data_IF_172269397720
#
_entry.id   IF_172269397720
#
_cell.length_a   1.000
_cell.length_b   1.000
_cell.length_c   1.000
_cell.angle_alpha   90.00
_cell.angle_beta   90.00
_cell.angle_gamma   90.00
#
_symmetry.space_group_name_H-M   'P 1'
#
loop_
_entity.id
_entity.type
_entity.pdbx_description
1 polymer ?
#
# COMPACT_ATOMS: atom_id res chain seq x y z
N UNK A 1 30.64 -27.90 -28.03
CA UNK A 1 30.08 -26.44 -28.12
C UNK A 1 28.72 -26.25 -28.50
N UNK A 2 27.70 -26.69 -27.92
CA UNK A 2 26.57 -26.63 -28.54
C UNK A 2 26.29 -25.07 -28.32
N UNK A 3 26.31 -24.40 -29.72
CA UNK A 3 25.81 -22.68 -30.16
C UNK A 3 24.26 -23.03 -29.98
N UNK A 4 23.64 -22.86 -28.68
CA UNK A 4 22.11 -22.34 -28.65
C UNK A 4 21.66 -21.04 -28.73
N UNK A 5 21.29 -21.22 -30.35
CA UNK A 5 20.33 -19.91 -30.84
C UNK A 5 19.71 -19.29 -29.63
N UNK A 6 20.25 -17.80 -29.94
CA UNK A 6 19.62 -16.93 -28.81
C UNK A 6 17.80 -17.00 -29.19
N UNK A 7 17.10 -17.27 -28.02
CA UNK A 7 16.02 -17.36 -28.30
C UNK A 7 15.88 -16.05 -27.45
N UNK A 8 15.75 -14.69 -28.93
CA UNK A 8 15.57 -13.18 -28.87
C UNK A 8 14.08 -12.85 -28.21
N UNK A 9 13.13 -13.68 -29.00
CA UNK A 9 11.53 -13.37 -28.72
C UNK A 9 11.24 -13.40 -27.06
N UNK A 10 11.88 -14.66 -26.88
CA UNK A 10 12.04 -14.95 -25.37
C UNK A 10 12.56 -14.20 -24.48
N UNK A 11 13.65 -13.40 -24.57
CA UNK A 11 14.44 -12.38 -23.88
C UNK A 11 13.78 -11.13 -24.07
N UNK A 12 13.04 -10.53 -25.14
CA UNK A 12 12.41 -9.65 -25.47
C UNK A 12 11.28 -9.39 -24.36
N UNK A 13 10.36 -10.61 -24.27
CA UNK A 13 8.80 -10.82 -23.89
C UNK A 13 9.71 -11.16 -22.23
N UNK A 14 10.83 -11.18 -21.97
CA UNK A 14 10.75 -11.08 -20.48
C UNK A 14 11.46 -9.78 -19.89
N UNK A 15 12.33 -8.86 -20.90
CA UNK A 15 12.55 -7.49 -19.89
C UNK A 15 11.14 -6.64 -20.23
N UNK A 16 10.30 -6.66 -21.06
CA UNK A 16 8.90 -5.74 -21.10
C UNK A 16 8.75 -5.92 -19.71
N UNK A 17 8.37 -7.00 -18.99
CA UNK A 17 8.02 -7.35 -17.54
C UNK A 17 8.70 -6.68 -16.67
N UNK A 18 9.48 -5.79 -16.77
CA UNK A 18 10.06 -5.16 -15.57
C UNK A 18 10.00 -3.51 -16.18
N UNK A 19 9.80 -2.57 -15.19
CA UNK A 19 10.27 -0.87 -15.70
C UNK A 19 11.19 -0.33 -15.99
N UNK A 20 12.44 -1.30 -15.24
CA UNK A 20 13.44 -0.88 -15.70
C UNK A 20 14.90 -1.45 -15.16
N UNK A 21 16.03 -1.29 -15.71
CA UNK A 21 17.29 -2.50 -15.76
C UNK A 21 17.40 -2.86 -14.62
N UNK A 22 17.22 -2.15 -12.60
CA UNK A 22 17.13 -2.23 -12.00
C UNK A 22 16.75 -3.40 -11.30
N UNK A 23 15.12 -3.26 -11.24
CA UNK A 23 14.09 -4.28 -11.22
C UNK A 23 13.92 -5.48 -11.81
N UNK A 24 14.78 -5.11 -13.05
CA UNK A 24 14.84 -6.30 -14.19
C UNK A 24 16.02 -7.32 -13.68
N UNK A 25 17.18 -6.65 -13.11
CA UNK A 25 18.41 -7.42 -12.99
C UNK A 25 18.26 -8.36 -11.28
N UNK A 26 17.35 -7.76 -10.33
CA UNK A 26 17.01 -8.26 -9.03
C UNK A 26 15.79 -8.88 -9.20
N UNK A 27 15.04 -8.88 -10.23
CA UNK A 27 13.63 -10.39 -10.06
C UNK A 27 13.99 -11.26 -11.07
N UNK A 28 14.46 -10.96 -12.14
CA UNK A 28 15.05 -11.65 -13.10
C UNK A 28 16.50 -11.85 -13.57
N UNK A 29 17.27 -11.95 -12.62
CA UNK A 29 18.70 -12.09 -12.64
C UNK A 29 19.15 -12.87 -14.01
N UNK A 30 18.87 -14.02 -13.82
CA UNK A 30 18.98 -15.35 -15.22
C UNK A 30 19.27 -14.47 -16.49
N UNK A 31 17.77 -13.59 -16.66
CA UNK A 31 17.74 -13.36 -18.04
C UNK A 31 18.36 -11.58 -18.37
N UNK A 32 19.03 -11.38 -17.00
CA UNK A 32 19.22 -10.32 -17.59
C UNK A 32 20.78 -10.15 -18.05
N UNK A 33 21.52 -11.38 -16.78
CA UNK A 33 22.88 -11.49 -17.00
C UNK A 33 23.45 -12.51 -18.57
N UNK A 34 22.16 -12.92 -18.89
CA UNK A 34 22.21 -13.51 -20.33
C UNK A 34 22.14 -12.32 -21.27
N UNK A 35 21.56 -11.34 -21.31
CA UNK A 35 21.41 -9.83 -21.80
C UNK A 35 22.53 -9.52 -22.05
N UNK A 36 23.34 -8.88 -20.68
CA UNK A 36 24.56 -8.42 -20.54
C UNK A 36 25.81 -9.39 -21.27
N UNK A 37 25.57 -10.81 -21.24
CA UNK A 37 26.57 -11.52 -21.63
C UNK A 37 26.90 -11.66 -22.90
N UNK A 38 25.47 -11.56 -23.95
CA UNK A 38 25.34 -11.25 -25.42
C UNK A 38 25.27 -10.01 -25.82
N UNK A 39 25.84 -8.98 -24.96
CA UNK A 39 25.66 -7.37 -25.02
C UNK A 39 24.41 -6.38 -25.73
N UNK A 40 22.89 -7.09 -25.16
CA UNK A 40 22.02 -6.95 -26.40
C UNK A 40 21.20 -5.83 -25.33
N UNK A 41 21.65 -5.24 -24.12
CA UNK A 41 20.96 -4.79 -22.95
C UNK A 41 20.54 -3.68 -23.79
N UNK A 42 21.54 -2.95 -24.30
CA UNK A 42 21.32 -1.14 -24.94
C UNK A 42 20.73 -1.21 -26.10
N UNK A 43 19.55 -2.74 -26.66
CA UNK A 43 19.16 -2.84 -28.22
C UNK A 43 17.72 -2.08 -27.62
N UNK A 44 16.80 -1.68 -28.62
CA UNK A 44 15.89 -0.40 -28.16
C UNK A 44 14.50 -1.34 -27.91
N UNK A 45 14.44 -2.70 -28.34
CA UNK A 45 13.46 -3.92 -28.16
C UNK A 45 13.41 -4.38 -26.61
N UNK A 46 14.52 -4.36 -26.07
CA UNK A 46 14.83 -4.72 -24.90
C UNK A 46 14.88 -3.51 -23.88
N UNK A 47 15.58 -2.47 -24.11
CA UNK A 47 15.69 -1.64 -22.47
C UNK A 47 14.92 0.00 -23.05
N UNK A 48 14.70 -0.10 -24.66
CA UNK A 48 13.90 1.29 -24.81
C UNK A 48 12.73 1.81 -23.65
N UNK A 49 11.82 0.99 -23.24
CA UNK A 49 10.26 1.46 -22.47
C UNK A 49 11.62 1.65 -21.17
N UNK A 50 12.02 1.31 -20.64
CA UNK A 50 12.84 1.40 -19.24
C UNK A 50 13.21 3.18 -19.26
N UNK A 51 13.33 3.47 -20.54
CA UNK A 51 14.36 5.19 -20.08
C UNK A 51 12.79 5.59 -19.61
N UNK A 52 13.36 6.42 -18.12
CA UNK A 52 12.42 7.32 -17.70
C UNK A 52 12.18 8.58 -18.24
N UNK A 53 12.91 8.87 -19.29
CA UNK A 53 12.37 10.55 -20.00
C UNK A 53 11.66 10.10 -21.31
N UNK A 54 11.81 8.79 -21.94
CA UNK A 54 10.66 8.68 -22.45
C UNK A 54 9.06 7.99 -21.89
N UNK A 55 8.85 7.85 -20.75
CA UNK A 55 7.66 7.34 -19.57
C UNK A 55 7.33 9.19 -19.83
N UNK A 56 8.23 9.85 -18.84
CA UNK A 56 7.81 10.62 -18.63
C UNK A 56 7.03 11.73 -19.53
N UNK A 57 7.35 11.46 -20.73
CA UNK A 57 6.85 12.37 -21.78
C UNK A 57 5.46 11.86 -22.36
N UNK A 58 4.99 10.70 -21.70
CA UNK A 58 3.84 10.24 -22.07
C UNK A 58 2.39 10.80 -21.26
N UNK A 59 1.65 10.88 -22.07
CA UNK A 59 0.41 11.80 -21.40
C UNK A 59 -0.96 10.53 -20.96
N UNK A 60 -1.83 11.17 -20.58
CA UNK A 60 -3.02 10.16 -20.06
C UNK A 60 -3.44 10.06 -21.34
N UNK A 61 -4.06 11.12 -22.29
CA UNK A 61 -4.44 10.98 -23.38
C UNK A 61 -3.89 10.06 -24.43
N UNK A 62 -2.08 9.80 -24.69
CA UNK A 62 -1.89 8.97 -25.35
C UNK A 62 -1.99 7.64 -24.79
N UNK A 63 -2.13 7.49 -23.52
CA UNK A 63 -2.65 6.07 -23.06
C UNK A 63 -4.21 5.62 -23.31
N UNK A 64 -4.85 6.61 -23.34
CA UNK A 64 -6.18 6.23 -23.61
C UNK A 64 -6.41 6.07 -25.33
N UNK A 65 -5.63 6.55 -26.05
CA UNK A 65 -5.57 6.29 -27.30
C UNK A 65 -5.47 4.50 -27.97
N UNK A 66 -3.95 4.84 -27.17
CA UNK A 66 -3.15 2.87 -27.45
C UNK A 66 -3.88 2.10 -26.35
N UNK A 67 -4.71 2.33 -25.63
CA UNK A 67 -5.47 1.84 -25.02
C UNK A 67 -6.89 0.46 -26.25
N UNK A 68 -7.12 1.29 -26.99
CA UNK A 68 -8.16 1.19 -28.32
C UNK A 68 -7.53 -0.30 -28.67
N UNK A 69 -6.49 -0.61 -28.68
CA UNK A 69 -5.96 -2.13 -29.65
C UNK A 69 -5.53 -3.07 -28.21
N UNK A 70 -6.07 -2.98 -27.17
CA UNK A 70 -6.20 -3.81 -26.02
C UNK A 70 -7.04 -4.06 -25.64
N UNK A 71 -7.27 -5.46 -24.95
CA UNK A 71 -8.32 -5.80 -24.11
C UNK A 71 -7.96 -6.66 -22.67
N UNK A 72 -6.07 -6.30 -22.40
CA UNK A 72 -5.57 -6.82 -21.05
C UNK A 72 -4.62 -5.86 -20.86
N UNK A 73 -4.49 -6.10 -19.49
CA UNK A 73 -3.34 -5.58 -19.00
C UNK A 73 -2.00 -6.18 -19.47
N UNK A 74 -1.94 -7.29 -19.77
CA UNK A 74 -0.82 -8.41 -20.02
C UNK A 74 -0.57 -8.04 -21.97
N UNK A 75 -1.47 -8.32 -22.80
CA UNK A 75 -1.41 -7.85 -24.24
C UNK A 75 -0.73 -6.19 -24.11
N UNK A 76 -1.51 -5.35 -23.48
CA UNK A 76 -0.94 -4.25 -23.28
C UNK A 76 0.49 -4.00 -23.10
N UNK A 77 0.97 -4.43 -21.72
CA UNK A 77 2.22 -4.35 -21.42
C UNK A 77 3.12 -5.32 -22.76
N UNK A 78 2.88 -6.11 -22.93
CA UNK A 78 4.04 -6.84 -24.02
C UNK A 78 3.82 -6.35 -25.52
N UNK A 79 2.82 -5.21 -25.70
CA UNK A 79 3.25 -4.89 -27.13
C UNK A 79 3.14 -3.32 -27.17
N UNK A 80 2.76 -2.58 -25.83
CA UNK A 80 2.64 -1.10 -25.53
C UNK A 80 4.07 -1.06 -24.43
N UNK A 81 5.12 -1.62 -24.45
CA UNK A 81 5.83 -1.55 -22.64
C UNK A 81 5.46 -0.30 -22.36
N UNK A 82 6.07 1.05 -23.43
CA UNK A 82 6.09 2.32 -22.94
C UNK A 82 5.18 3.25 -21.95
N UNK A 83 4.00 2.88 -22.92
CA UNK A 83 2.66 3.43 -22.49
C UNK A 83 1.90 2.85 -21.21
N UNK A 84 2.00 1.55 -20.84
CA UNK A 84 1.84 0.86 -19.85
C UNK A 84 3.02 1.06 -18.61
N UNK A 85 4.02 1.11 -18.59
CA UNK A 85 5.04 1.38 -17.64
C UNK A 85 4.68 2.96 -17.30
N UNK A 86 4.61 3.57 -18.13
CA UNK A 86 4.31 5.11 -18.18
C UNK A 86 2.85 5.15 -16.91
N UNK A 87 1.90 4.66 -17.35
CA UNK A 87 0.62 4.63 -16.73
C UNK A 87 0.93 4.07 -15.16
N UNK A 88 1.76 3.15 -15.01
CA UNK A 88 1.78 2.38 -13.89
C UNK A 88 2.52 3.28 -13.15
N UNK A 89 3.62 4.36 -13.17
CA UNK A 89 4.71 5.36 -12.87
C UNK A 89 3.83 6.42 -12.38
N UNK A 90 2.73 7.03 -13.04
CA UNK A 90 1.66 7.99 -13.21
C UNK A 90 0.59 7.14 -12.31
N UNK A 91 0.61 6.02 -12.08
CA UNK A 91 -0.77 5.27 -11.06
C UNK A 91 -1.92 5.57 -11.75
N UNK A 92 -1.90 5.67 -13.12
CA UNK A 92 -3.07 5.22 -13.95
C UNK A 92 -3.66 3.95 -14.23
N UNK A 93 -3.25 3.05 -13.69
CA UNK A 93 -3.70 1.84 -14.22
C UNK A 93 -5.00 1.28 -13.31
N UNK A 94 -5.50 2.25 -12.11
CA UNK A 94 -6.45 2.16 -11.93
C UNK A 94 -7.26 3.17 -12.15
N UNK A 95 -6.90 3.58 -12.81
CA UNK A 95 -8.41 4.61 -13.13
C UNK A 95 -9.37 4.36 -14.23
N UNK A 96 -10.32 4.70 -13.30
CA UNK A 96 -11.67 4.16 -14.33
C UNK A 96 -11.49 3.84 -15.65
N UNK A 97 -11.12 4.95 -16.58
CA UNK A 97 -11.33 4.71 -18.29
C UNK A 97 -10.26 3.84 -18.64
N UNK A 98 -8.95 3.55 -17.55
CA UNK A 98 -8.49 2.43 -17.93
C UNK A 98 -8.83 1.44 -17.86
N UNK A 99 -8.90 1.29 -16.34
CA UNK A 99 -9.82 -0.47 -16.31
C UNK A 99 -10.91 -0.52 -16.80
N UNK A 100 -11.88 0.27 -17.53
CA UNK A 100 -12.96 -0.04 -18.48
C UNK A 100 -12.19 -0.93 -19.67
N UNK A 101 -10.92 -0.53 -19.99
CA UNK A 101 -10.48 -1.20 -21.70
C UNK A 101 -9.79 -2.26 -21.23
N UNK A 102 -8.73 -2.02 -20.12
CA UNK A 102 -7.98 -3.09 -19.85
C UNK A 102 -8.20 -3.58 -18.19
N UNK A 103 -8.89 -4.34 -17.98
CA UNK A 103 -9.29 -4.35 -16.68
C UNK A 103 -8.16 -5.31 -15.98
N UNK A 104 -7.26 -4.75 -14.87
CA UNK A 104 -6.51 -5.38 -14.11
C UNK A 104 -6.82 -7.14 -13.82
N UNK A 105 -6.16 -7.89 -13.43
CA UNK A 105 -6.58 -9.21 -12.61
C UNK A 105 -7.46 -9.19 -11.41
N UNK A 106 -6.39 -8.34 -10.35
CA UNK A 106 -7.51 -7.57 -9.59
C UNK A 106 -8.65 -6.66 -9.97
N UNK A 107 -8.74 -6.62 -10.74
CA UNK A 107 -10.25 -5.95 -11.38
C UNK A 107 -11.17 -6.61 -12.13
N UNK A 108 -10.41 -7.80 -12.72
CA UNK A 108 -11.59 -8.91 -13.26
C UNK A 108 -12.38 -9.49 -11.84
N UNK A 109 -11.84 -9.28 -10.65
CA UNK A 109 -12.54 -9.79 -9.48
C UNK A 109 -13.45 -8.64 -9.09
N UNK A 110 -13.37 -7.37 -9.18
CA UNK A 110 -14.12 -5.90 -8.99
C UNK A 110 -15.39 -5.76 -10.17
N UNK A 111 -15.19 -6.37 -10.86
CA UNK A 111 -16.36 -6.58 -12.24
C UNK A 111 -17.37 -7.36 -11.99
N UNK A 112 -17.70 -8.38 -10.40
CA UNK A 112 -18.63 -8.43 -9.81
C UNK A 112 -19.32 -7.42 -9.35
N UNK A 113 -20.66 -7.42 -9.60
CA UNK A 113 -21.49 -6.30 -8.74
C UNK A 113 -22.50 -7.66 -8.05
N UNK A 114 -22.88 -6.86 -7.01
CA UNK A 114 -23.90 -8.04 -6.02
C UNK A 114 -24.94 -8.69 -6.78
N UNK A 115 -25.55 -8.29 -7.99
CA UNK A 115 -26.89 -9.08 -8.81
C UNK A 115 -25.85 -9.50 -9.51
N UNK A 116 -24.61 -9.46 -10.07
CA UNK A 116 -24.46 -11.21 -11.05
C UNK A 116 -23.54 -12.41 -10.09
N UNK A 117 -23.44 -11.71 -8.87
CA UNK A 117 -23.08 -12.47 -7.80
C UNK A 117 -24.27 -13.14 -7.19
N UNK A 118 -25.29 -13.10 -7.30
CA UNK A 118 -26.31 -13.27 -6.76
C UNK A 118 -27.13 -14.12 -8.10
N UNK A 119 -26.74 -14.05 -9.06
CA UNK A 119 -26.99 -14.65 -10.42
C UNK A 119 -26.62 -15.78 -10.61
N UNK A 120 -25.32 -16.28 -10.38
CA UNK A 120 -24.35 -17.01 -10.37
C UNK A 120 -24.42 -18.12 -9.30
N UNK A 121 -24.50 -17.59 -7.64
CA UNK A 121 -25.10 -18.24 -6.64
C UNK A 121 -26.15 -18.87 -6.66
N UNK A 122 -27.42 -18.36 -7.24
CA UNK A 122 -28.50 -18.91 -7.37
C UNK A 122 -28.56 -20.50 -8.67
N UNK A 123 -27.52 -20.86 -9.17
CA UNK A 123 -27.03 -21.69 -9.98
C UNK A 123 -26.32 -23.38 -9.25
N UNK A 124 -25.79 -22.82 -7.74
CA UNK A 124 -25.67 -23.91 -6.97
C UNK A 124 -26.99 -24.10 -5.62
N UNK A 125 -27.06 -24.90 -5.16
CA UNK A 125 -28.38 -25.85 -4.43
C UNK A 125 -27.47 -25.32 -2.55
N UNK A 126 -26.27 -24.75 -2.36
CA UNK A 126 -25.80 -24.59 -1.43
C UNK A 126 -24.18 -23.79 -1.04
N UNK A 127 -23.53 -23.44 -0.13
CA UNK A 127 -22.68 -22.38 -0.38
C UNK A 127 -21.64 -23.63 -0.82
N UNK A 128 -21.26 -24.55 -0.55
CA UNK A 128 -20.01 -25.68 -0.74
C UNK A 128 -20.33 -25.90 -2.10
N UNK A 129 -21.20 -26.12 -2.68
CA UNK A 129 -21.16 -26.34 -4.27
C UNK A 129 -20.93 -25.58 -5.11
N UNK A 130 -21.44 -24.21 -4.45
CA UNK A 130 -21.11 -22.50 -4.87
C UNK A 130 -19.74 -22.69 -4.83
N UNK A 131 -18.90 -22.66 -3.97
CA UNK A 131 -17.74 -22.61 -3.99
C UNK A 131 -16.68 -23.41 -4.49
N UNK A 132 -17.19 -24.69 -4.27
CA UNK A 132 -16.43 -25.42 -5.19
C UNK A 132 -16.95 -24.97 -7.15
N UNK A 133 -17.97 -24.87 -7.03
CA UNK A 133 -18.45 -25.20 -8.83
C UNK A 133 -18.31 -23.49 -9.30
N UNK A 134 -18.03 -22.49 -8.51
CA UNK A 134 -17.66 -21.20 -8.96
C UNK A 134 -17.15 -20.36 -8.06
N UNK A 135 -15.66 -21.02 -7.39
CA UNK A 135 -14.89 -20.02 -6.75
C UNK A 135 -14.79 -18.28 -6.53
N UNK A 136 -14.93 -17.70 -8.35
CA UNK A 136 -14.21 -16.38 -8.51
C UNK A 136 -15.61 -15.31 -7.81
N UNK A 137 -17.02 -16.52 -8.22
CA UNK A 137 -17.95 -15.25 -7.86
C UNK A 137 -18.55 -15.76 -6.12
N UNK A 138 -17.52 -16.46 -5.33
CA UNK A 138 -17.67 -16.70 -4.04
C UNK A 138 -16.72 -15.66 -3.25
N UNK A 139 -15.32 -16.37 -4.14
CA UNK A 139 -14.57 -14.83 -3.46
C UNK A 139 -15.20 -13.68 -3.72
N UNK A 140 -15.70 -13.32 -4.52
CA UNK A 140 -15.68 -11.59 -4.78
C UNK A 140 -16.95 -11.38 -4.09
N UNK A 141 -18.09 -12.57 -3.94
CA UNK A 141 -18.93 -12.12 -2.35
C UNK A 141 -18.21 -12.12 -0.96
N UNK A 142 -17.27 -12.86 -0.96
CA UNK A 142 -16.44 -12.96 0.16
C UNK A 142 -15.87 -11.61 0.94
N UNK A 143 -15.23 -10.74 -0.78
CA UNK A 143 -14.17 -10.13 -0.40
C UNK A 143 -15.08 -8.59 -0.64
N UNK A 144 -16.37 -8.80 -0.78
CA UNK A 144 -17.24 -7.73 -1.19
C UNK A 144 -18.12 -7.55 0.11
N UNK A 145 -18.13 -8.63 1.12
CA UNK A 145 -19.02 -8.83 2.29
C UNK A 145 -20.43 -8.99 2.00
N UNK A 146 -20.46 -9.37 0.58
CA UNK A 146 -22.24 -9.85 0.50
C UNK A 146 -22.15 -11.17 0.66
N UNK A 147 -21.84 -12.28 1.67
CA UNK A 147 -22.41 -13.42 1.79
C UNK A 147 -22.89 -13.02 3.04
N UNK A 148 -23.13 -12.29 3.60
CA UNK A 148 -24.43 -11.90 5.01
C UNK A 148 -25.42 -11.01 3.93
N UNK A 149 -25.67 -11.03 3.01
CA UNK A 149 -26.80 -10.16 2.49
C UNK A 149 -28.02 -11.20 2.26
N UNK A 150 -28.95 -10.55 2.84
CA UNK A 150 -30.44 -11.17 3.08
C UNK A 150 -30.73 -11.81 1.69
N UNK A 151 -30.93 -11.44 1.09
CA UNK A 151 -30.90 -11.99 -0.77
C UNK A 151 -30.15 -12.82 -1.23
N UNK A 152 -28.92 -13.27 -0.62
CA UNK A 152 -27.85 -13.58 -1.41
C UNK A 152 -28.53 -15.10 -0.29
N UNK A 153 -28.03 -14.86 0.88
CA UNK A 153 -28.38 -16.03 2.22
C UNK A 153 -29.69 -17.08 1.55
N UNK A 154 -31.21 -15.49 1.25
CA UNK A 154 -31.98 -16.63 0.93
C UNK A 154 -31.93 -17.29 0.17
N UNK A 155 -31.40 -17.07 -1.01
CA UNK A 155 -30.81 -17.71 -2.37
C UNK A 155 -30.18 -19.08 -2.22
N UNK A 156 -29.44 -19.08 -1.49
CA UNK A 156 -28.81 -20.30 -0.73
C UNK A 156 -29.65 -20.95 0.23
N UNK A 157 -30.31 -20.80 1.05
CA UNK A 157 -31.47 -21.64 1.61
C UNK A 157 -30.78 -22.06 3.12
N UNK A 158 -30.07 -20.65 3.41
CA UNK A 158 -29.15 -20.48 4.77
C UNK A 158 -30.26 -20.59 5.80
N UNK A 159 -30.50 -21.44 7.14
CA UNK A 159 -31.77 -20.43 7.57
C UNK A 159 -30.65 -19.88 9.31
N UNK A 160 -29.50 -20.47 9.19
CA UNK A 160 -28.68 -20.00 10.14
C UNK A 160 -27.77 -18.93 10.49
N UNK A 161 -28.21 -17.89 10.55
CA UNK A 161 -27.74 -16.41 10.58
C UNK A 161 -25.89 -16.37 11.74
N UNK A 162 -25.83 -16.69 12.54
CA UNK A 162 -24.98 -16.89 13.27
C UNK A 162 -23.53 -16.52 12.21
N UNK A 163 -23.59 -17.90 11.61
CA UNK A 163 -21.92 -17.85 11.28
C UNK A 163 -21.94 -16.86 9.68
N UNK A 164 -22.76 -15.87 9.54
CA UNK A 164 -23.34 -15.34 8.39
C UNK A 164 -23.34 -13.68 8.45
N UNK A 165 -23.94 -13.72 9.60
CA UNK A 165 -24.01 -11.96 9.79
C UNK A 165 -22.98 -11.78 9.55
N UNK A 166 -23.40 -10.25 9.22
CA UNK A 166 -22.76 -8.99 8.55
C UNK A 166 -20.98 -8.82 9.28
N UNK A 167 -21.51 -8.74 11.11
CA UNK A 167 -20.32 -8.59 11.64
C UNK A 167 -19.21 -9.97 11.72
N UNK A 168 -19.75 -11.40 11.63
CA UNK A 168 -18.84 -12.39 11.32
C UNK A 168 -18.24 -12.54 10.06
N UNK A 169 -18.70 -12.14 8.93
CA UNK A 169 -17.87 -11.71 7.71
C UNK A 169 -17.07 -10.99 7.58
N UNK A 170 -17.16 -10.01 8.49
CA UNK A 170 -16.14 -8.74 8.77
C UNK A 170 -15.02 -9.49 9.38
N UNK A 171 -14.96 -10.37 10.44
CA UNK A 171 -14.36 -11.39 11.71
C UNK A 171 -13.72 -11.84 10.55
N UNK A 172 -13.82 -12.82 10.06
CA UNK A 172 -13.97 -14.05 8.93
C UNK A 172 -13.10 -13.18 7.86
N UNK A 173 -13.07 -12.07 7.83
CA UNK A 173 -11.89 -11.71 6.36
C UNK A 173 -10.64 -11.76 6.59
N UNK A 174 -10.24 -11.71 5.44
CA UNK A 174 -8.40 -11.86 5.23
C UNK A 174 -7.80 -10.62 6.33
N UNK A 175 -8.70 -9.60 5.92
CA UNK A 175 -7.99 -7.90 6.21
C UNK A 175 -8.15 -8.27 7.66
N UNK A 176 -6.82 -7.56 8.25
CA UNK A 176 -6.07 -6.89 9.64
C UNK A 176 -7.43 -6.33 10.42
N UNK A 177 -8.16 -5.36 9.78
CA UNK A 177 -8.89 -4.38 10.32
C UNK A 177 -10.30 -4.55 9.94
N UNK A 178 -10.76 -3.68 10.77
CA UNK A 178 -12.44 -3.94 10.63
C UNK A 178 -12.46 -2.15 10.74
N UNK A 179 -13.18 -1.37 9.78
CA UNK A 179 -13.32 0.40 9.68
C UNK A 179 -14.87 0.79 9.96
N UNK A 180 -15.20 1.89 10.18
CA UNK A 180 -16.17 2.16 10.24
C UNK A 180 -16.90 2.34 9.00
N UNK A 181 -16.04 2.45 7.84
CA UNK A 181 -16.25 2.43 6.34
C UNK A 181 -17.17 1.21 6.17
N UNK A 182 -16.18 -0.24 6.99
CA UNK A 182 -16.91 -1.21 6.39
C UNK A 182 -17.93 -1.80 7.11
N UNK A 183 -18.19 -1.38 8.24
CA UNK A 183 -19.44 -1.07 9.28
C UNK A 183 -20.74 -0.48 8.19
N UNK A 184 -20.57 0.83 8.03
CA UNK A 184 -21.15 1.37 7.55
C UNK A 184 -22.07 0.58 5.91
N UNK A 185 -20.88 -0.13 5.25
CA UNK A 185 -21.25 -0.66 4.18
C UNK A 185 -22.33 -1.85 4.62
N UNK A 186 -22.00 -2.53 5.55
CA UNK A 186 -23.02 -3.58 6.50
C UNK A 186 -24.40 -3.73 5.22
N UNK A 187 -25.37 -4.88 5.60
CA UNK A 187 -26.53 -4.24 5.34
C UNK A 187 -27.67 -3.73 6.22
N UNK A 188 -26.70 -3.87 7.56
CA UNK A 188 -27.17 -3.45 9.15
C UNK A 188 -25.94 -2.50 9.89
N UNK A 189 -26.01 -1.43 9.92
CA UNK A 189 -24.59 -1.22 10.35
C UNK A 189 -24.81 -0.98 11.96
N UNK A 190 -26.11 -0.24 12.32
CA UNK A 190 -26.23 -0.50 13.85
C UNK A 190 -26.51 -2.08 14.68
N UNK A 191 -26.81 -3.29 14.03
CA UNK A 191 -26.50 -4.64 14.66
C UNK A 191 -25.07 -4.87 14.25
N UNK A 192 -25.04 -4.53 13.02
CA UNK A 192 -23.24 -4.95 12.70
C UNK A 192 -22.14 -4.43 14.16
N UNK A 193 -22.19 -2.88 14.43
CA UNK A 193 -21.99 -2.09 15.24
C UNK A 193 -21.75 -3.06 16.57
N UNK A 194 -23.01 -3.06 17.02
CA UNK A 194 -23.29 -3.86 17.83
C UNK A 194 -22.66 -5.27 18.71
N UNK A 195 -22.62 -6.00 17.32
CA UNK A 195 -22.42 -7.15 17.68
C UNK A 195 -20.71 -7.74 17.36
N UNK A 196 -19.94 -6.24 16.59
CA UNK A 196 -18.54 -6.36 16.56
C UNK A 196 -18.34 -6.07 18.46
N UNK A 197 -19.33 -4.92 18.89
CA UNK A 197 -18.56 -4.54 20.17
C UNK A 197 -18.89 -6.04 21.43
N UNK A 198 -19.50 -6.22 21.19
CA UNK A 198 -20.15 -8.08 21.61
C UNK A 198 -18.58 -8.70 21.57
N UNK A 199 -18.70 -9.06 20.21
CA UNK A 199 -17.05 -9.64 19.96
C UNK A 199 -16.02 -9.50 20.75
N UNK A 200 -15.68 -7.90 20.50
CA UNK A 200 -14.82 -7.19 21.46
C UNK A 200 -14.46 -7.54 23.04
N UNK A 201 -16.00 -7.44 23.37
CA UNK A 201 -16.08 -8.21 24.73
C UNK A 201 -15.63 -9.80 24.77
N UNK A 202 -16.09 -10.93 24.14
CA UNK A 202 -15.46 -11.99 24.48
C UNK A 202 -14.12 -12.22 23.95
N UNK A 203 -13.15 -11.26 23.45
CA UNK A 203 -12.11 -11.38 23.12
C UNK A 203 -11.28 -11.81 21.56
N UNK A 204 -12.49 -11.80 20.96
CA UNK A 204 -12.47 -12.22 19.57
C UNK A 204 -11.66 -11.25 18.56
N UNK A 205 -12.28 -9.68 18.47
CA UNK A 205 -11.47 -8.87 18.21
C UNK A 205 -11.12 -7.90 19.27
N UNK A 206 -9.90 -6.75 18.86
CA UNK A 206 -9.74 -5.80 19.71
C UNK A 206 -10.28 -4.66 19.20
N UNK A 207 -11.07 -3.43 20.07
CA UNK A 207 -10.83 -2.19 19.84
C UNK A 207 -9.29 -1.38 19.79
N UNK A 208 -9.62 -0.80 18.62
CA UNK A 208 -8.56 0.19 18.68
C UNK A 208 -9.27 1.65 19.22
N UNK A 209 -10.35 1.67 18.60
CA UNK A 209 -11.01 3.21 18.89
C UNK A 209 -12.25 2.86 18.34
N UNK A 210 -12.97 4.09 18.91
CA UNK A 210 -14.40 3.93 17.91
C UNK A 210 -14.81 3.48 16.82
N UNK A 211 -15.30 2.44 16.17
CA UNK A 211 -15.05 2.39 14.43
C UNK A 211 -14.00 1.50 14.06
N UNK A 212 -12.91 1.44 15.14
CA UNK A 212 -11.90 0.48 14.58
C UNK A 212 -11.16 -0.96 15.28
N UNK A 213 -11.61 -1.83 14.44
CA UNK A 213 -10.95 -3.35 15.83
C UNK A 213 -10.13 -3.80 14.21
N UNK A 214 -8.96 -4.47 15.68
CA UNK A 214 -8.33 -5.03 14.84
C UNK A 214 -8.62 -6.77 15.10
N UNK A 215 -8.27 -7.62 14.62
CA UNK A 215 -8.57 -8.73 14.39
C UNK A 215 -7.52 -9.46 15.73
N UNK A 216 -8.17 -10.71 16.59
CA UNK A 216 -6.91 -11.41 17.82
C UNK A 216 -5.70 -12.12 17.93
N UNK A 217 -5.67 -12.08 16.36
CA UNK A 217 -4.02 -13.23 15.92
C UNK A 217 -3.08 -12.66 16.15
N UNK A 218 -3.35 -11.26 16.39
CA UNK A 218 -2.15 -10.30 16.65
C UNK A 218 -1.65 -10.64 18.27
N UNK A 219 -2.35 -11.30 19.01
CA UNK A 219 -1.68 -12.26 20.24
C UNK A 219 -0.77 -12.82 20.30
N UNK A 220 -0.78 -13.43 18.99
CA UNK A 220 1.02 -14.32 18.61
C UNK A 220 1.79 -13.48 18.13
N UNK A 221 2.17 -12.12 17.64
CA UNK A 221 3.02 -11.44 17.24
C UNK A 221 3.32 -11.00 18.60
N UNK A 222 5.19 -10.45 18.30
CA UNK A 222 5.92 -9.61 19.72
C UNK A 222 5.44 -8.43 19.67
N UNK A 223 4.97 -8.27 21.54
CA UNK A 223 4.17 -6.95 21.54
C UNK A 223 4.92 -6.19 21.09
N UNK A 224 6.11 -5.78 20.68
CA UNK A 224 6.98 -4.68 20.36
C UNK A 224 6.75 -3.89 18.74
N UNK A 225 6.25 -5.24 18.03
CA UNK A 225 5.78 -4.98 16.65
C UNK A 225 4.49 -4.60 16.39
N UNK A 226 3.68 -4.76 17.45
CA UNK A 226 2.38 -4.65 17.17
C UNK A 226 2.01 -3.07 16.73
N UNK A 227 2.47 -2.24 17.05
CA UNK A 227 2.14 -0.58 17.00
C UNK A 227 2.30 -0.59 15.30
N UNK A 228 3.84 -1.08 14.52
CA UNK A 228 4.16 -1.21 13.50
C UNK A 228 3.44 -1.82 12.39
N UNK A 229 2.83 -3.47 12.86
CA UNK A 229 1.95 -3.89 12.52
C UNK A 229 0.58 -3.16 11.96
N UNK A 230 -0.47 -2.47 13.05
CA UNK A 230 -1.07 -1.94 12.54
C UNK A 230 -0.99 -0.79 12.46
N UNK A 231 -0.19 0.46 12.37
CA UNK A 231 0.25 1.32 11.92
C UNK A 231 0.63 0.91 9.31
N UNK A 232 1.16 -0.30 9.60
CA UNK A 232 0.91 -0.77 8.20
C UNK A 232 -0.26 -1.20 7.87
N UNK A 233 -0.80 -1.85 8.63
CA UNK A 233 -2.31 -2.13 8.38
C UNK A 233 -3.18 -0.93 7.53
N UNK A 234 -3.12 0.33 8.25
CA UNK A 234 -3.99 1.52 8.57
C UNK A 234 -3.27 1.72 6.95
N UNK A 235 -2.46 2.05 6.59
CA UNK A 235 -1.72 2.45 5.27
C UNK A 235 -2.25 1.80 4.33
N UNK A 236 -2.20 0.11 4.07
CA UNK A 236 -2.64 -0.82 2.85
C UNK A 236 -3.95 -0.87 2.76
N UNK A 237 -4.49 -1.09 4.26
CA UNK A 237 -6.24 -1.36 4.10
C UNK A 237 -7.12 -0.22 4.39
N UNK A 238 -6.54 1.08 4.46
CA UNK A 238 -7.76 1.95 4.50
C UNK A 238 -6.64 3.61 3.99
N UNK A 239 -6.28 3.49 4.03
CA UNK A 239 -5.00 4.09 2.80
C UNK A 239 -4.47 5.15 3.78
N UNK A 240 -4.36 5.23 5.11
CA UNK A 240 -4.11 6.00 5.50
C UNK A 240 -2.44 6.73 5.23
N UNK A 241 -2.60 7.86 5.22
CA UNK A 241 -0.92 8.50 4.45
C UNK A 241 -0.14 8.81 5.86
N UNK A 242 0.56 7.50 6.54
CA UNK A 242 0.82 6.93 8.16
C UNK A 242 2.92 7.58 7.28
N UNK A 243 3.62 8.23 8.20
CA UNK A 243 5.11 7.98 8.33
C UNK A 243 5.61 7.89 9.69
N UNK A 244 6.75 7.35 9.76
CA UNK A 244 7.71 7.34 11.11
C UNK A 244 8.00 8.89 11.50
N UNK A 245 7.41 9.26 12.93
CA UNK A 245 7.53 10.01 13.81
C UNK A 245 8.94 10.80 13.22
N UNK A 246 9.34 12.02 13.15
CA UNK A 246 10.60 13.02 13.28
C UNK A 246 10.98 12.99 14.44
N UNK A 247 10.55 12.74 15.58
CA UNK A 247 10.87 11.75 17.23
C UNK A 247 11.58 11.06 16.86
N UNK A 248 10.90 9.85 16.34
CA UNK A 248 11.81 8.43 15.59
C UNK A 248 12.47 8.45 14.94
N UNK A 249 12.74 9.47 13.92
CA UNK A 249 13.84 9.32 12.86
C UNK A 249 15.01 10.31 13.50
N UNK A 250 14.51 11.24 14.49
CA UNK A 250 15.33 12.00 15.70
C UNK A 250 16.21 10.85 16.73
N UNK A 251 15.59 10.37 16.76
CA UNK A 251 16.17 8.69 17.79
C UNK A 251 16.85 8.02 16.72
N UNK A 252 16.18 7.53 16.09
CA UNK A 252 16.92 6.69 14.88
C UNK A 252 18.50 7.49 13.87
N UNK A 253 18.92 8.57 13.94
CA UNK A 253 20.07 9.28 13.61
C UNK A 253 20.49 9.57 15.01
N UNK A 254 20.50 9.53 16.28
CA UNK A 254 21.11 9.88 17.35
C UNK A 254 21.00 11.41 17.83
N UNK A 255 20.07 11.73 17.13
CA UNK A 255 20.11 13.81 17.30
C UNK A 255 19.00 13.79 18.22
N UNK A 256 19.34 14.67 19.16
CA UNK A 256 18.74 15.19 20.51
C UNK A 256 16.88 15.45 20.12
N UNK A 257 15.98 15.48 21.04
CA UNK A 257 15.10 15.53 20.54
C UNK A 257 13.88 15.38 21.56
N UNK A 258 12.94 16.38 21.47
CA UNK A 258 11.95 16.46 22.75
C UNK A 258 10.97 15.25 23.15
N UNK A 259 11.47 14.59 23.40
CA UNK A 259 10.60 13.56 23.79
C UNK A 259 10.68 12.90 24.82
N UNK A 260 10.10 12.88 26.24
CA UNK A 260 9.80 12.04 27.14
C UNK A 260 8.84 10.91 26.53
N UNK A 261 8.08 10.91 25.51
CA UNK A 261 7.28 10.17 24.99
C UNK A 261 7.57 10.23 23.19
N UNK A 262 8.16 8.46 23.23
CA UNK A 262 7.91 7.84 21.91
C UNK A 262 6.70 7.94 21.12
N UNK A 263 6.64 8.92 20.29
CA UNK A 263 5.73 9.21 19.17
C UNK A 263 5.89 8.33 18.13
N UNK A 264 5.66 7.21 17.60
CA UNK A 264 5.69 6.29 16.49
C UNK A 264 5.79 6.91 15.44
N UNK A 265 4.27 7.59 15.11
CA UNK A 265 3.79 7.67 13.59
C UNK A 265 3.41 9.25 13.56
N UNK A 266 3.09 9.55 12.32
CA UNK A 266 2.43 11.08 11.88
C UNK A 266 1.60 11.13 10.69
N UNK A 267 0.45 11.29 10.87
CA UNK A 267 -0.47 11.28 9.59
C UNK A 267 -0.55 13.33 9.77
N UNK A 268 -1.59 12.93 7.95
CA UNK A 268 -2.11 14.67 7.61
C UNK A 268 -3.64 14.39 7.84
N UNK A 269 -4.46 13.30 8.55
CA UNK A 269 -5.75 12.75 8.54
C UNK A 269 -6.12 12.77 9.69
N UNK A 270 -5.62 12.35 10.66
CA UNK A 270 -6.17 12.20 12.67
C UNK A 270 -4.56 12.08 13.59
N UNK A 271 -5.62 12.44 14.52
CA UNK A 271 -4.29 12.10 15.76
C UNK A 271 -5.04 10.90 16.17
N UNK A 272 -4.51 9.71 16.68
CA UNK A 272 -4.89 8.48 17.17
C UNK A 272 -3.46 8.03 18.36
N UNK A 273 -4.07 7.49 19.55
CA UNK A 273 -3.76 7.38 20.88
C UNK A 273 -4.32 5.81 21.17
N UNK A 274 -3.56 4.53 20.86
CA UNK A 274 -4.36 3.41 21.41
C UNK A 274 -3.02 2.77 22.55
N UNK A 275 -4.41 2.40 23.41
CA UNK A 275 -3.54 1.39 24.37
C UNK A 275 -4.23 -0.03 24.04
N UNK A 276 -2.82 -1.30 23.40
CA UNK A 276 -2.92 -1.77 23.10
C UNK A 276 -2.69 -3.26 23.71
N UNK A 277 -2.68 -3.35 25.25
CA UNK A 277 -2.51 -4.00 26.38
C UNK A 277 -3.87 -4.72 26.36
N UNK A 278 -4.75 -4.99 25.35
CA UNK A 278 -5.70 -5.90 25.15
C UNK A 278 -5.18 -7.09 24.06
N UNK A 279 -4.08 -6.18 23.15
CA UNK A 279 -4.21 -7.37 21.74
C UNK A 279 -2.58 -7.85 22.57
N UNK A 280 -1.76 -7.56 23.24
CA UNK A 280 -0.38 -8.33 23.75
C UNK A 280 -0.69 -8.67 25.27
N UNK A 281 -0.17 -9.85 25.69
CA UNK A 281 -0.55 -10.66 27.04
C UNK A 281 0.78 -10.19 27.88
N UNK A 282 2.03 -9.66 27.31
CA UNK A 282 3.15 -9.39 28.07
C UNK A 282 3.45 -8.07 28.22
N UNK A 283 3.03 -6.73 27.22
CA UNK A 283 3.23 -5.38 27.08
C UNK A 283 1.93 -4.57 27.14
N UNK A 284 2.46 -2.93 27.31
CA UNK A 284 1.30 -2.67 27.20
C UNK A 284 1.57 -1.05 25.50
N UNK A 285 2.03 -2.19 24.70
CA UNK A 285 2.39 -1.06 23.41
C UNK A 285 1.44 -0.27 23.23
N UNK A 286 1.96 1.14 23.26
CA UNK A 286 0.93 2.34 22.55
C UNK A 286 1.18 2.52 21.37
N UNK A 287 0.29 2.54 20.04
CA UNK A 287 0.24 3.31 18.85
C UNK A 287 -0.40 4.17 19.44
N UNK A 288 0.73 5.86 18.81
CA UNK A 288 0.62 6.92 18.85
C UNK A 288 1.07 7.39 17.58
N UNK A 289 -0.05 8.08 16.65
CA UNK A 289 -0.14 8.73 15.36
C UNK A 289 -0.78 10.21 15.76
N UNK A 290 0.27 11.06 15.29
CA UNK A 290 -0.32 13.05 15.42
C UNK A 290 -0.59 13.32 14.16
N UNK A 291 -1.55 13.75 13.74
CA UNK A 291 -1.84 14.75 12.79
C UNK A 291 -0.65 15.66 12.91
N UNK A 292 -0.14 15.90 11.92
CA UNK A 292 0.70 17.01 11.50
C UNK A 292 1.01 17.67 9.96
N UNK A 293 0.49 19.45 9.75
CA UNK A 293 0.81 19.51 8.96
C UNK A 293 1.31 18.99 7.23
N UNK A 294 0.57 19.15 6.81
CA UNK A 294 0.79 18.48 4.86
C UNK A 294 2.19 18.33 4.82
N UNK A 295 2.79 19.50 5.07
CA UNK A 295 4.49 19.99 4.10
C UNK A 295 5.40 18.56 4.79
N UNK A 296 4.68 18.21 6.23
CA UNK A 296 5.76 17.61 7.06
C UNK A 296 5.52 15.91 6.42
N UNK A 297 4.23 15.25 5.39
CA UNK A 297 3.92 14.60 4.74
C UNK A 297 4.54 13.90 3.98
N UNK A 298 4.58 15.46 2.97
CA UNK A 298 5.52 15.76 1.73
C UNK A 298 6.48 14.75 1.35
N UNK A 299 7.65 15.18 2.40
CA UNK A 299 9.10 14.87 2.61
C UNK A 299 8.94 13.20 2.22
N UNK A 300 9.59 12.80 1.64
CA UNK A 300 9.52 10.90 1.16
C UNK A 300 10.81 10.51 1.99
N UNK A 301 10.88 8.87 1.59
CA UNK A 301 11.31 8.07 2.97
C UNK A 301 12.76 7.48 2.63
N UNK A 302 13.40 8.42 1.53
CA UNK A 302 15.12 8.90 1.50
C UNK A 302 15.52 9.34 2.50
N UNK A 303 16.89 9.12 2.74
CA UNK A 303 17.44 9.04 3.53
C UNK A 303 17.80 10.83 3.75
N UNK A 304 17.93 11.37 2.91
CA UNK A 304 17.83 12.73 2.80
C UNK A 304 16.59 13.44 3.51
N UNK A 305 15.20 13.25 3.23
CA UNK A 305 14.12 13.37 3.39
C UNK A 305 13.70 13.37 5.18
N UNK A 306 14.64 11.80 5.65
CA UNK A 306 13.96 11.11 6.91
C UNK A 306 15.09 12.08 7.36
N UNK A 307 16.42 12.89 7.11
CA UNK A 307 17.20 13.53 7.90
C UNK A 307 16.64 14.83 8.43
N UNK A 308 15.72 15.57 7.37
CA UNK A 308 14.95 16.51 7.07
C UNK A 308 14.27 16.56 8.23
N UNK A 309 13.32 15.43 8.38
CA UNK A 309 12.35 15.01 9.29
C UNK A 309 13.08 14.91 10.46
N UNK A 310 14.16 14.16 11.09
CA UNK A 310 14.55 14.30 12.52
C UNK A 310 14.80 15.39 12.78
N UNK A 311 15.34 16.69 11.98
CA UNK A 311 15.84 17.68 12.20
C UNK A 311 14.59 18.73 12.73
N UNK A 312 13.23 18.45 12.05
CA UNK A 312 12.23 19.20 12.72
C UNK A 312 11.85 18.61 14.05
N UNK A 313 12.16 17.63 15.05
CA UNK A 313 12.40 17.25 16.04
C UNK A 313 13.64 17.77 16.90
N UNK A 314 14.47 18.61 16.44
CA UNK A 314 15.55 18.71 17.57
C UNK A 314 15.20 20.56 17.67
N UNK A 315 15.37 20.75 19.07
CA UNK A 315 15.27 21.98 20.32
C UNK A 315 16.03 22.75 19.60
N UNK A 316 15.41 24.09 19.11
CA UNK A 316 16.31 25.41 18.85
C UNK A 316 17.67 25.57 18.93
N UNK A 317 17.95 25.53 21.08
CA UNK A 317 18.77 25.46 20.98
C UNK A 317 20.06 24.36 20.45
N UNK A 318 19.82 23.48 20.00
CA UNK A 318 21.26 22.31 19.29
C UNK A 318 20.46 22.01 18.12
N UNK A 319 19.29 23.10 17.15
CA UNK A 319 19.28 22.46 15.81
C UNK A 319 20.31 23.18 14.96
N UNK A 320 20.72 24.10 15.45
CA UNK A 320 22.08 24.48 14.04
C UNK A 320 23.56 23.36 14.74
N UNK A 321 23.54 23.22 15.59
CA UNK A 321 25.20 22.41 15.64
C UNK A 321 24.87 21.03 15.24
N UNK A 322 23.39 20.34 15.43
CA UNK A 322 22.97 19.29 14.62
C UNK A 322 22.68 19.39 13.17
N UNK A 323 22.00 20.70 12.47
CA UNK A 323 22.36 21.12 11.16
C UNK A 323 23.74 20.86 10.34
N UNK A 324 24.77 21.46 11.25
CA UNK A 324 26.19 21.31 10.82
C UNK A 324 26.87 20.18 10.91
N UNK A 325 26.61 19.17 11.99
CA UNK A 325 26.60 17.79 12.00
C UNK A 325 25.83 16.75 10.69
N UNK A 326 24.66 17.21 10.59
CA UNK A 326 24.04 16.57 9.26
C UNK A 326 24.85 16.47 8.22
N UNK A 327 24.55 17.47 7.69
CA UNK A 327 25.16 18.39 6.37
C UNK A 327 26.42 17.72 6.06
N UNK A 328 27.26 18.15 7.16
CA UNK A 328 28.76 17.50 7.14
C UNK A 328 29.13 15.72 6.79
N UNK A 329 28.24 14.82 6.95
CA UNK A 329 27.92 13.12 6.56
C UNK A 329 27.30 13.61 5.51
N UNK A 330 26.82 14.21 4.72
CA UNK A 330 26.22 13.82 3.18
C UNK A 330 27.06 14.15 2.07
N UNK A 331 26.95 13.24 1.31
CA UNK A 331 28.06 13.09 0.01
C UNK A 331 27.57 14.49 -1.06
N UNK A 332 27.96 14.99 -2.12
CA UNK A 332 27.97 15.93 -2.78
C UNK A 332 26.42 15.24 -3.57
N UNK A 333 26.34 14.23 -3.99
CA UNK A 333 25.07 13.77 -4.55
C UNK A 333 23.45 13.98 -3.47
N UNK A 334 23.98 13.65 -2.20
CA UNK A 334 22.53 13.75 -1.05
C UNK A 334 22.41 15.35 -1.15
N UNK A 335 23.81 16.18 -0.90
CA UNK A 335 23.27 17.45 -0.96
C UNK A 335 22.41 18.24 -1.88
N UNK A 336 22.68 17.77 -3.01
CA UNK A 336 21.80 18.04 -4.48
C UNK A 336 20.41 17.36 -3.99
N UNK A 337 20.06 16.14 -3.87
CA UNK A 337 18.91 15.70 -3.08
C UNK A 337 17.84 16.66 -2.23
N UNK A 338 19.10 16.99 -1.14
CA UNK A 338 18.58 17.48 0.01
C UNK A 338 18.10 18.65 -0.20
N UNK A 339 18.92 19.65 -1.42
CA UNK A 339 18.51 20.72 -1.68
C UNK A 339 17.40 20.87 -2.92
N UNK A 340 16.75 19.75 -3.12
CA UNK A 340 15.68 19.93 -3.82
C UNK A 340 14.44 19.83 -3.11
N UNK A 341 14.28 18.76 -1.93
CA UNK A 341 13.67 18.69 -0.74
C UNK A 341 13.10 19.82 0.00
N UNK A 342 14.07 20.98 -0.15
CA UNK A 342 14.36 22.03 0.87
C UNK A 342 12.99 22.92 0.57
N UNK A 343 12.88 23.21 -1.23
CA UNK A 343 11.59 23.60 -1.42
C UNK A 343 10.14 23.58 -0.79
N UNK A 344 9.99 21.83 -0.08
CA UNK A 344 8.79 21.80 0.47
C UNK A 344 9.28 22.10 2.25
N UNK A 345 9.55 22.58 2.60
CA UNK A 345 9.80 22.94 4.10
C UNK A 345 10.43 24.29 3.96
N UNK A 346 9.34 24.71 5.33
CA UNK A 346 9.68 26.01 6.41
C UNK A 346 10.26 26.15 7.39
N UNK A 347 10.64 27.09 7.72
CA UNK A 347 10.78 27.43 9.51
C UNK A 347 12.07 27.33 9.88
N UNK A 348 12.27 27.02 10.77
CA UNK A 348 13.87 26.70 11.60
C UNK A 348 14.77 26.08 10.79
N UNK A 349 14.42 25.23 10.73
CA UNK A 349 15.25 23.75 9.99
C UNK A 349 15.59 24.46 8.58
N UNK A 350 14.07 24.72 7.95
CA UNK A 350 15.57 25.64 6.45
C UNK A 350 15.95 26.69 6.75
N UNK A 351 16.07 27.83 7.60
CA UNK A 351 16.80 28.66 7.72
C UNK A 351 18.32 28.24 8.14
N UNK A 352 18.22 27.16 9.26
CA UNK A 352 19.96 26.86 9.67
C UNK A 352 20.09 25.81 8.35
N UNK A 353 19.30 25.23 7.32
CA UNK A 353 20.12 24.86 6.39
C UNK A 353 20.69 25.71 4.96
N UNK A 354 20.21 26.35 5.05
CA UNK A 354 20.26 27.85 4.08
C UNK A 354 21.90 28.31 4.48
N UNK A 355 22.29 28.37 5.98
CA UNK A 355 23.17 29.27 6.27
C UNK A 355 24.51 28.08 6.47
N UNK A 356 24.24 26.83 5.93
CA UNK A 356 24.91 25.61 6.04
C UNK A 356 25.43 25.16 5.04
N UNK A 357 24.60 25.11 4.00
CA UNK A 357 24.49 25.25 2.64
C UNK A 357 25.08 26.28 1.68
N UNK A 358 24.88 27.53 2.13
CA UNK A 358 25.90 28.17 1.44
C UNK A 358 27.07 28.59 1.30
#
# INVERSE_FOLDING_TARGET
MSGGQIDFKKLIRKARQYPDLETWRHEDPKSYFFAAENNVIERSEISRHMSLVLRARVTFGDVLNDLRFYNTQGKWRDKSPVNFWAAWAQGWLDHPDVLARVPSRINRDRLWSFERVCAEAQKFNDMDSWRAGHRNSYDAAKRNLWMGQPKLMELMGISSTGKFTPAEVLIENPRLLISQADIDRSPDPEQTYHDLQEAAKEGRIHSICEGLYAKGYLSKQNPDVIPDVIASALQRELGWRIKVSCEQEAYTFGMPHVANRRNAYESDNHSMKAKLGHISRKARPTLTIRKVPHYRMELSDSYEDRILRALHAVPAKDLKVETEKAVAKLTPQQLLVLRISLRQIRGPVRRNLDLVLI
#
